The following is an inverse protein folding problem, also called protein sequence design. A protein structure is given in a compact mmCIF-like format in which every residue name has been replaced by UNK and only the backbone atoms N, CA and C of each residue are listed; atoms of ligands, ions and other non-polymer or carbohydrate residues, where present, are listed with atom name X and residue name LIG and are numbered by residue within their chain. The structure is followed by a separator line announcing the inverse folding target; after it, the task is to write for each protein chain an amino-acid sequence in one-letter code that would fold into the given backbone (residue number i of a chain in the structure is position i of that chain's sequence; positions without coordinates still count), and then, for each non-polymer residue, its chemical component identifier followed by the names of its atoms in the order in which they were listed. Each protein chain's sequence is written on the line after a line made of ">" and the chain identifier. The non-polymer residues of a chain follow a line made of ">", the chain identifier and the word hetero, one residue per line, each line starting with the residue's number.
data_IF_148448269054
#
_entry.id   IF_148448269054
#
_cell.length_a   1.000
_cell.length_b   1.000
_cell.length_c   1.000
_cell.angle_alpha   90.00
_cell.angle_beta   90.00
_cell.angle_gamma   90.00
#
_symmetry.space_group_name_H-M   'P 1'
#
loop_
_entity.id
_entity.type
_entity.pdbx_description
1 polymer ?
#
# COMPACT_ATOMS: atom_id res chain seq x y z
N UNK A 1 15.46 6.80 9.78
CA UNK A 1 14.18 5.96 9.22
C UNK A 1 12.55 7.19 9.10
N UNK A 2 12.37 7.50 7.85
CA UNK A 2 10.59 7.65 8.39
C UNK A 2 9.37 6.93 8.05
N UNK A 3 8.38 7.01 8.41
CA UNK A 3 7.51 5.85 8.21
C UNK A 3 6.33 7.22 7.68
N UNK A 4 5.34 7.07 6.50
CA UNK A 4 4.38 7.44 6.14
C UNK A 4 3.53 6.40 6.66
N UNK A 5 2.10 6.55 7.16
CA UNK A 5 1.32 5.41 7.97
C UNK A 5 -0.09 5.94 7.53
N UNK A 6 -1.23 5.38 8.25
CA UNK A 6 -2.33 5.92 8.44
C UNK A 6 -2.27 6.08 9.90
N UNK A 7 -3.22 7.14 10.50
CA UNK A 7 -3.37 7.07 11.77
C UNK A 7 -3.24 5.91 12.78
N UNK A 8 -3.58 5.01 12.45
CA UNK A 8 -4.54 3.56 13.16
C UNK A 8 -2.89 2.99 13.28
N UNK A 9 -2.02 2.97 11.88
CA UNK A 9 -0.68 1.81 12.51
C UNK A 9 0.19 3.28 13.00
N UNK A 10 0.15 4.42 12.78
CA UNK A 10 1.24 5.29 13.43
C UNK A 10 0.88 5.34 15.15
N UNK A 11 -0.28 5.10 15.63
CA UNK A 11 -0.88 5.30 17.10
C UNK A 11 -0.54 3.72 17.77
N UNK A 12 -0.44 2.67 16.55
CA UNK A 12 0.03 0.98 17.12
C UNK A 12 1.80 1.50 17.77
N UNK A 13 2.12 2.55 17.34
CA UNK A 13 3.60 2.35 17.24
C UNK A 13 4.33 1.20 17.17
N UNK A 14 4.08 0.31 15.91
CA UNK A 14 4.53 -1.13 15.56
C UNK A 14 5.72 -0.63 14.91
N UNK A 15 6.24 0.17 14.24
CA UNK A 15 7.53 0.74 13.91
C UNK A 15 8.38 1.17 14.27
N UNK A 16 8.43 2.08 14.87
CA UNK A 16 9.34 2.26 16.11
C UNK A 16 9.51 1.01 16.73
N UNK A 17 8.99 0.23 17.66
CA UNK A 17 9.06 -0.60 18.24
C UNK A 17 9.95 -2.05 17.19
N UNK A 18 9.44 -2.56 16.40
CA UNK A 18 10.07 -3.38 15.42
C UNK A 18 11.23 -3.03 15.04
N UNK A 19 11.57 -1.92 14.47
CA UNK A 19 12.87 -1.52 14.20
C UNK A 19 13.83 -1.04 15.13
N UNK A 20 13.21 -0.61 16.10
CA UNK A 20 14.04 -0.31 17.35
C UNK A 20 14.84 -1.76 18.10
N UNK A 21 14.23 -3.02 17.85
CA UNK A 21 14.58 -4.51 18.10
C UNK A 21 15.68 -4.48 17.17
N UNK A 22 15.28 -4.50 16.18
CA UNK A 22 15.96 -5.16 14.56
C UNK A 22 17.23 -4.23 14.49
N UNK A 23 17.50 -2.82 15.13
CA UNK A 23 18.35 -2.10 14.79
C UNK A 23 18.36 -0.82 15.64
N UNK A 24 18.98 -0.82 16.96
CA UNK A 24 18.49 0.03 18.49
C UNK A 24 19.50 0.89 18.12
N UNK A 25 19.98 1.33 17.10
CA UNK A 25 20.52 2.98 16.57
C UNK A 25 19.37 3.46 15.84
N UNK A 26 18.73 2.68 15.09
CA UNK A 26 17.68 3.53 14.01
C UNK A 26 16.75 4.29 15.28
N UNK A 27 17.25 5.32 14.48
CA UNK A 27 15.93 6.89 14.73
C UNK A 27 14.99 6.60 13.83
N UNK A 28 13.45 6.54 14.48
CA UNK A 28 12.26 6.38 13.51
C UNK A 28 11.33 7.68 13.71
N UNK A 29 10.74 8.63 12.73
CA UNK A 29 10.05 9.24 12.29
C UNK A 29 8.81 8.81 11.63
N UNK A 30 7.81 8.99 12.44
CA UNK A 30 6.32 8.48 11.89
C UNK A 30 5.31 9.80 11.81
N UNK A 31 4.96 9.79 10.42
CA UNK A 31 4.11 10.80 10.15
C UNK A 31 2.82 9.72 9.84
N UNK A 32 1.80 10.73 10.34
CA UNK A 32 0.50 10.15 10.22
C UNK A 32 0.05 10.59 8.81
N UNK A 33 -0.74 10.15 7.73
CA UNK A 33 -1.07 11.26 6.85
C UNK A 33 -2.41 10.90 6.19
N UNK A 34 -3.58 11.19 6.81
CA UNK A 34 -4.80 10.69 7.02
C UNK A 34 -5.74 11.00 5.60
N UNK A 35 -5.35 12.14 5.23
CA UNK A 35 -5.30 12.66 3.68
C UNK A 35 -5.19 11.75 2.59
N UNK A 36 -4.13 11.01 2.51
CA UNK A 36 -3.88 10.30 1.26
C UNK A 36 -4.74 9.27 1.05
N UNK A 37 -5.38 8.49 1.67
CA UNK A 37 -6.35 7.25 1.88
C UNK A 37 -7.81 7.92 1.09
N UNK A 38 -8.48 8.75 1.05
CA UNK A 38 -9.40 9.46 0.93
C UNK A 38 -8.95 9.88 -0.99
N UNK A 39 -7.50 10.62 -1.05
CA UNK A 39 -7.24 11.16 -2.54
C UNK A 39 -7.06 9.95 -3.31
N UNK A 40 -6.64 8.82 -2.69
CA UNK A 40 -6.08 7.93 -3.40
C UNK A 40 -7.24 6.69 -4.26
N UNK A 41 -8.38 6.60 -3.13
CA UNK A 41 -9.37 6.10 -3.56
C UNK A 41 -10.18 6.77 -4.55
N UNK A 42 -10.24 8.29 -4.36
CA UNK A 42 -10.89 8.91 -5.52
C UNK A 42 -10.63 8.99 -6.76
N UNK A 43 -9.34 8.18 -7.25
CA UNK A 43 -8.11 8.49 -8.39
C UNK A 43 -7.47 9.72 -8.36
N UNK A 44 -7.36 10.59 -6.96
CA UNK A 44 -6.16 11.88 -7.16
C UNK A 44 -5.37 11.62 -6.80
N UNK A 45 -4.34 11.20 -7.93
CA UNK A 45 -3.01 11.45 -7.49
C UNK A 45 -1.53 12.15 -7.61
N UNK A 46 -2.41 13.32 -8.10
CA UNK A 46 -1.38 14.41 -8.48
C UNK A 46 -2.08 15.34 -8.10
N UNK A 47 -1.51 16.93 -8.35
CA UNK A 47 -2.31 17.37 -8.29
C UNK A 47 -2.25 18.69 -6.91
N UNK A 48 -2.78 20.22 -6.96
CA UNK A 48 -2.14 21.53 -6.04
C UNK A 48 -2.51 20.77 -4.33
N UNK A 49 -3.86 19.68 -4.28
CA UNK A 49 -4.15 19.47 -2.95
C UNK A 49 -2.97 18.19 -2.56
N UNK A 50 -3.00 17.10 -3.83
CA UNK A 50 -1.63 16.50 -3.06
C UNK A 50 -0.67 16.62 -2.79
N UNK A 51 -0.25 17.92 -3.50
CA UNK A 51 1.59 18.34 -3.39
C UNK A 51 1.79 19.01 -2.09
N UNK A 52 0.34 19.50 -1.56
CA UNK A 52 -0.03 20.37 -0.37
C UNK A 52 0.55 19.17 0.52
N UNK A 53 0.05 18.17 0.34
CA UNK A 53 -0.01 17.27 1.92
C UNK A 53 1.12 16.36 1.40
N UNK A 54 1.86 16.05 0.46
CA UNK A 54 3.02 15.75 0.19
C UNK A 54 4.07 16.59 1.04
N UNK A 55 3.85 17.88 0.79
CA UNK A 55 4.70 19.05 1.57
C UNK A 55 4.63 18.84 2.94
N UNK A 56 3.38 18.28 3.43
CA UNK A 56 3.14 19.03 4.89
C UNK A 56 3.30 17.18 5.77
N UNK A 57 3.67 16.67 5.07
CA UNK A 57 3.49 14.90 5.82
C UNK A 57 5.21 14.70 5.39
N UNK A 58 5.96 15.00 4.34
CA UNK A 58 7.34 15.43 4.08
C UNK A 58 8.08 15.87 5.06
N UNK A 59 7.75 17.33 5.22
CA UNK A 59 8.67 17.96 5.88
C UNK A 59 9.25 17.66 7.45
N UNK A 60 8.34 16.94 8.35
CA UNK A 60 9.14 16.25 9.49
C UNK A 60 10.08 15.26 8.88
N UNK A 61 10.06 14.86 8.46
CA UNK A 61 10.84 13.54 7.44
C UNK A 61 12.43 14.74 7.09
N UNK A 62 11.91 15.52 6.23
CA UNK A 62 13.16 16.26 5.60
C UNK A 62 13.99 16.72 6.66
N UNK A 63 13.03 17.19 7.98
CA UNK A 63 13.64 18.01 9.47
C UNK A 63 14.45 17.08 10.10
N UNK A 64 14.07 15.40 10.41
CA UNK A 64 14.63 14.43 10.72
C UNK A 64 15.64 14.21 10.06
N UNK A 65 16.26 14.72 8.55
CA UNK A 65 16.79 14.30 7.85
C UNK A 65 16.93 12.17 7.38
N UNK A 66 15.79 11.77 7.40
CA UNK A 66 15.66 10.64 7.22
C UNK A 66 16.21 10.29 5.98
N UNK A 67 17.09 8.87 6.14
CA UNK A 67 17.96 8.04 5.04
C UNK A 67 17.17 7.28 4.04
N UNK A 68 15.76 7.50 4.71
CA UNK A 68 15.19 6.22 3.64
C UNK A 68 13.39 6.63 4.23
N UNK A 69 12.62 6.36 3.72
CA UNK A 69 11.25 6.44 4.25
C UNK A 69 10.66 5.49 3.82
N UNK A 70 9.60 4.64 4.36
CA UNK A 70 9.04 3.11 4.59
C UNK A 70 7.32 3.94 3.77
N UNK A 71 6.80 3.56 3.33
CA UNK A 71 5.42 3.86 2.83
C UNK A 71 4.41 3.13 3.36
N UNK A 72 4.11 3.35 4.80
CA UNK A 72 3.67 2.24 5.81
C UNK A 72 2.12 1.82 5.31
N UNK A 73 1.30 2.14 4.53
CA UNK A 73 0.31 2.15 3.70
C UNK A 73 0.20 1.58 2.33
N UNK A 74 -1.04 0.10 2.41
CA UNK A 74 -1.02 -0.20 0.64
C UNK A 74 -1.45 0.78 -0.07
N UNK A 75 -1.59 1.73 0.20
CA UNK A 75 -2.37 2.76 -0.93
C UNK A 75 -1.18 3.55 -1.08
N UNK A 76 -0.14 4.09 -0.37
CA UNK A 76 1.07 5.27 -0.60
C UNK A 76 1.44 5.07 -1.89
N UNK A 77 1.84 3.77 -2.54
CA UNK A 77 2.58 3.84 -3.65
C UNK A 77 2.08 4.43 -5.33
N UNK A 78 0.83 4.52 -5.09
CA UNK A 78 0.29 5.76 -5.80
C UNK A 78 0.28 7.03 -5.63
N UNK A 79 1.14 7.40 -4.32
CA UNK A 79 1.26 8.28 -4.96
C UNK A 79 2.75 9.00 -5.44
N UNK A 80 3.76 7.80 -5.24
CA UNK A 80 5.13 7.82 -5.38
C UNK A 80 5.94 8.98 -6.07
N UNK A 81 5.14 9.27 -7.47
CA UNK A 81 6.04 10.31 -7.94
C UNK A 81 5.74 11.96 -7.63
N UNK A 82 4.33 12.10 -6.73
CA UNK A 82 4.45 13.36 -5.99
C UNK A 82 4.78 13.62 -4.62
N UNK A 83 5.14 12.06 -4.48
CA UNK A 83 6.21 11.96 -2.97
C UNK A 83 7.58 12.66 -3.37
N UNK A 84 8.32 11.96 -4.53
CA UNK A 84 9.68 12.20 -4.77
C UNK A 84 10.04 13.03 -5.48
N UNK A 85 8.91 13.94 -6.27
CA UNK A 85 8.62 15.22 -6.58
C UNK A 85 9.27 16.07 -5.43
N UNK A 86 8.35 16.22 -4.28
CA UNK A 86 8.19 17.14 -3.17
C UNK A 86 9.33 16.71 -1.98
N UNK A 87 9.88 15.36 -2.50
CA UNK A 87 11.35 15.07 -1.56
C UNK A 87 12.32 15.95 -2.53
N UNK A 88 12.53 15.69 -3.75
CA UNK A 88 13.33 16.39 -3.96
C UNK A 88 13.32 17.94 -3.83
N UNK A 89 12.20 18.93 -3.56
CA UNK A 89 12.02 20.19 -3.26
C UNK A 89 12.56 20.48 -1.88
N UNK A 90 12.06 19.43 -0.87
CA UNK A 90 12.33 19.83 0.54
C UNK A 90 13.64 19.17 1.01
N UNK A 91 14.56 18.16 0.61
CA UNK A 91 15.50 17.71 0.99
C UNK A 91 17.13 18.15 0.44
N UNK A 92 17.64 18.09 0.74
CA UNK A 92 19.48 18.44 0.08
C UNK A 92 19.32 16.87 -0.91
N UNK A 93 19.41 16.27 -0.08
CA UNK A 93 19.50 14.40 -0.77
C UNK A 93 18.23 13.59 -0.35
N UNK A 94 17.21 13.85 -1.07
CA UNK A 94 15.82 12.61 -0.99
C UNK A 94 16.20 11.80 -0.58
N UNK A 95 15.27 10.87 0.32
CA UNK A 95 15.68 9.95 0.68
C UNK A 95 14.45 8.66 -0.14
N UNK A 96 15.55 7.35 -0.53
CA UNK A 96 13.99 6.43 -1.24
C UNK A 96 13.35 6.41 -0.49
N UNK A 97 12.14 5.76 -1.01
CA UNK A 97 11.07 5.67 -0.69
C UNK A 97 10.91 3.43 -0.78
N UNK A 98 10.38 3.31 0.30
CA UNK A 98 10.38 1.60 0.36
C UNK A 98 9.05 1.13 0.49
N UNK A 99 8.01 0.40 -0.60
CA UNK A 99 6.78 -0.35 -0.79
C UNK A 99 7.49 -1.51 0.25
N UNK A 100 6.56 -2.23 1.49
CA UNK A 100 6.72 -3.01 1.98
C UNK A 100 6.29 -4.48 1.24
N UNK A 101 5.46 -4.18 0.80
CA UNK A 101 4.67 -5.18 -0.19
C UNK A 101 6.10 -6.57 -1.05
N UNK A 102 6.81 -5.82 -1.98
CA UNK A 102 7.73 -6.45 -2.32
C UNK A 102 8.65 -7.33 -1.16
N UNK A 103 8.71 -6.72 -0.22
CA UNK A 103 9.79 -7.80 0.81
C UNK A 103 8.37 -8.30 1.30
N UNK A 104 7.39 -8.61 1.43
CA UNK A 104 6.50 -9.29 1.96
C UNK A 104 5.88 -10.65 0.96
N UNK A 105 6.16 -10.35 -0.32
CA UNK A 105 5.79 -11.13 -1.24
C UNK A 105 7.26 -11.72 -1.60
N UNK A 106 8.49 -11.50 -1.35
CA UNK A 106 9.84 -12.78 -1.71
C UNK A 106 10.13 -13.53 -0.40
N UNK A 107 9.50 -12.74 0.97
CA UNK A 107 9.42 -13.53 2.68
C UNK A 107 8.38 -14.69 2.02
N UNK A 108 6.66 -14.30 1.28
CA UNK A 108 6.18 -15.44 1.49
C UNK A 108 6.62 -16.34 0.46
N UNK A 109 7.56 -16.36 -0.82
CA UNK A 109 7.98 -17.29 -1.63
C UNK A 109 9.20 -17.48 -1.10
N UNK A 110 9.33 -17.13 -0.04
CA UNK A 110 11.01 -18.01 1.13
C UNK A 110 10.23 -19.25 1.72
N UNK A 111 8.86 -19.08 1.77
CA UNK A 111 8.59 -19.98 3.01
C UNK A 111 7.21 -20.52 2.46
N UNK A 112 7.04 -20.69 1.44
CA UNK A 112 6.33 -21.76 0.13
C UNK A 112 6.70 -22.91 -0.34
N UNK A 113 6.35 -23.83 0.28
CA UNK A 113 6.66 -25.38 -0.88
C UNK A 113 6.09 -24.96 -1.79
N UNK A 114 6.64 -25.29 -2.70
CA UNK A 114 6.48 -25.83 -4.16
C UNK A 114 4.94 -26.71 -4.26
N UNK A 115 3.63 -26.98 -4.59
CA UNK A 115 2.76 -27.69 -4.41
C UNK A 115 3.11 -28.40 -5.51
N UNK A 116 3.70 -29.89 -5.70
CA UNK A 116 3.42 -30.66 -6.79
C UNK A 116 1.75 -30.33 -7.48
N UNK A 117 2.51 -30.40 -8.88
CA UNK A 117 1.45 -29.74 -10.05
C UNK A 117 0.15 -28.90 -9.67
N UNK A 118 0.75 -27.90 -8.90
CA UNK A 118 0.09 -27.00 -8.75
C UNK A 118 0.31 -26.01 -10.47
N UNK A 119 -0.76 -25.24 -10.81
CA UNK A 119 -0.47 -24.32 -12.01
C UNK A 119 -0.79 -22.76 -11.02
N UNK A 120 -0.37 -21.73 -12.12
CA UNK A 120 -0.96 -20.51 -12.13
C UNK A 120 -2.60 -20.44 -12.26
N UNK A 121 -3.41 -20.51 -11.12
CA UNK A 121 -4.91 -20.16 -11.40
C UNK A 121 -5.15 -18.57 -11.49
N UNK A 122 -6.03 -18.07 -12.09
CA UNK A 122 -6.33 -16.82 -12.09
C UNK A 122 -6.88 -15.92 -10.32
N UNK A 123 -6.83 -15.19 -10.11
CA UNK A 123 -7.34 -14.66 -9.07
C UNK A 123 -8.47 -14.43 -8.95
N UNK A 124 -9.08 -14.89 -7.81
CA UNK A 124 -10.37 -14.36 -7.40
C UNK A 124 -10.60 -13.11 -6.30
N UNK A 125 -11.03 -12.42 -6.24
CA UNK A 125 -11.40 -11.23 -5.59
C UNK A 125 -12.62 -11.35 -4.83
N UNK A 126 -12.43 -11.24 -3.62
CA UNK A 126 -13.79 -11.36 -2.45
C UNK A 126 -13.74 -10.01 -1.38
N UNK A 127 -15.08 -9.42 -1.48
CA UNK A 127 -15.09 -8.25 -0.55
C UNK A 127 -16.30 -8.87 0.50
N UNK A 128 -16.45 -7.96 1.36
CA UNK A 128 -17.62 -7.99 2.78
C UNK A 128 -18.21 -6.67 2.39
N UNK A 129 -17.88 -5.26 1.58
CA UNK A 129 -18.19 -4.28 0.95
C UNK A 129 -19.14 -4.93 -0.33
N UNK A 130 -19.58 -3.11 -0.80
CA UNK A 130 -19.92 -3.78 -2.26
C UNK A 130 -18.95 -3.99 -2.89
N UNK A 131 -19.57 -5.25 -3.46
CA UNK A 131 -18.44 -6.05 -5.01
C UNK A 131 -18.63 -4.93 -6.06
N UNK A 132 -19.49 -3.94 -6.71
CA UNK A 132 -19.68 -3.08 -7.42
C UNK A 132 -18.72 -1.81 -7.25
N UNK A 133 -18.95 -1.48 -6.27
CA UNK A 133 -17.48 -0.63 -5.33
C UNK A 133 -16.14 -1.11 -5.50
N UNK A 134 -16.00 -1.86 -5.27
CA UNK A 134 -14.83 -2.81 -5.03
C UNK A 134 -14.40 -2.85 -6.23
N UNK A 135 -14.37 -3.55 -7.55
CA UNK A 135 -14.35 -3.77 -8.60
C UNK A 135 -14.17 -2.62 -9.29
N UNK A 136 -14.74 -1.76 -9.40
CA UNK A 136 -14.64 0.11 -9.47
C UNK A 136 -13.02 0.40 -8.91
N UNK A 137 -12.87 0.21 -7.71
CA UNK A 137 -11.26 0.28 -7.47
C UNK A 137 -10.04 -0.47 -7.84
N UNK A 138 -10.90 -1.75 -8.24
CA UNK A 138 -9.62 -2.70 -8.56
C UNK A 138 -9.30 -2.26 -10.23
N UNK A 139 -9.93 -1.16 -10.57
CA UNK A 139 -10.24 -1.10 -12.23
C UNK A 139 -9.34 0.15 -12.14
N UNK A 140 -9.27 1.08 -11.42
CA UNK A 140 -8.64 2.23 -10.96
C UNK A 140 -7.97 2.28 -10.44
N UNK A 141 -7.21 1.25 -9.47
CA UNK A 141 -5.94 1.02 -8.43
C UNK A 141 -4.86 0.05 -8.96
N UNK A 142 -5.87 -0.93 -9.68
CA UNK A 142 -4.33 -1.93 -9.51
C UNK A 142 -4.99 -2.38 -11.87
N UNK A 143 -5.65 -1.20 -12.34
CA UNK A 143 -5.68 -1.18 -13.67
C UNK A 143 -6.28 -3.06 -13.90
N UNK A 144 -6.95 -3.92 -13.59
CA UNK A 144 -7.82 -5.56 -13.71
C UNK A 144 -9.27 -4.85 -13.79
N UNK A 145 -9.70 -4.30 -15.10
CA UNK A 145 -10.71 -4.24 -15.96
C UNK A 145 -11.72 -5.19 -15.71
N UNK A 146 -11.20 -6.28 -15.77
CA UNK A 146 -12.08 -7.78 -15.82
C UNK A 146 -12.18 -8.25 -14.37
N UNK A 147 -11.67 -7.41 -13.38
CA UNK A 147 -11.85 -7.92 -11.92
C UNK A 147 -13.30 -8.70 -11.36
N UNK A 148 -13.55 -9.88 -11.77
CA UNK A 148 -14.75 -10.51 -10.78
C UNK A 148 -14.90 -10.56 -9.60
N UNK A 149 -15.69 -9.50 -8.78
CA UNK A 149 -15.40 -9.85 -7.81
C UNK A 149 -16.37 -10.92 -6.69
N UNK A 150 -16.59 -11.19 -6.23
CA UNK A 150 -17.51 -12.07 -5.27
C UNK A 150 -17.17 -11.86 -3.87
N UNK A 151 -19.00 -12.01 -3.23
CA UNK A 151 -19.26 -11.23 -1.87
C UNK A 151 -18.63 -12.18 -0.86
N UNK A 152 -18.33 -11.91 0.29
CA UNK A 152 -18.05 -12.40 1.52
C UNK A 152 -18.94 -12.06 2.56
N UNK A 153 -19.43 -13.12 3.29
CA UNK A 153 -20.71 -12.89 4.10
C UNK A 153 -20.13 -13.50 5.52
N UNK A 154 -20.34 -12.97 6.64
CA UNK A 154 -20.99 -13.79 7.52
C UNK A 154 -22.24 -13.87 8.00
N UNK A 155 -22.31 -15.52 8.19
CA UNK A 155 -23.73 -15.82 8.43
C UNK A 155 -23.98 -16.82 9.93
N UNK A 156 -24.03 -16.77 10.95
CA UNK A 156 -23.97 -18.26 11.82
C UNK A 156 -23.11 -18.65 12.33
N UNK A 157 -21.97 -17.68 11.80
CA UNK A 157 -20.71 -18.49 12.37
C UNK A 157 -19.88 -18.69 11.65
N UNK A 158 -20.61 -18.77 10.59
CA UNK A 158 -19.84 -19.16 9.05
C UNK A 158 -19.64 -18.15 7.93
N UNK A 159 -18.48 -18.41 7.37
CA UNK A 159 -18.11 -17.87 6.23
C UNK A 159 -19.08 -18.69 4.43
N UNK A 160 -19.57 -17.27 4.24
CA UNK A 160 -20.28 -17.96 3.07
C UNK A 160 -19.74 -17.07 2.14
N UNK A 161 -19.41 -17.68 0.74
CA UNK A 161 -18.68 -17.02 -0.38
C UNK A 161 -19.96 -17.26 -1.62
N UNK A 162 -20.52 -15.68 -2.19
CA UNK A 162 -21.04 -15.93 -3.70
C UNK A 162 -20.08 -15.48 -4.28
N UNK A 163 -19.42 -16.76 -5.23
CA UNK A 163 -18.13 -16.17 -6.04
C UNK A 163 -19.44 -16.04 -7.31
N UNK A 164 -18.30 -15.61 -8.69
CA UNK A 164 -19.16 -15.85 -9.64
C UNK A 164 -18.17 -16.39 -10.35
N UNK A 165 -18.53 -17.28 -11.37
CA UNK A 165 -17.97 -19.01 -11.75
C UNK A 165 -16.27 -18.28 -13.06
N UNK A 166 -16.07 -17.36 -12.77
CA UNK A 166 -14.53 -16.46 -13.85
C UNK A 166 -13.98 -16.00 -13.27
N UNK A 167 -12.90 -15.94 -13.62
CA UNK A 167 -11.32 -15.81 -13.37
C UNK A 167 -10.80 -14.43 -13.81
N UNK A 168 -9.93 -13.80 -12.70
CA UNK A 168 -9.10 -12.88 -13.42
C UNK A 168 -7.71 -12.78 -13.60
N UNK A 169 -7.38 -12.72 -14.65
CA UNK A 169 -5.98 -12.81 -15.15
C UNK A 169 -4.91 -11.75 -14.28
N UNK A 170 -4.27 -12.39 -13.51
CA UNK A 170 -3.20 -11.02 -12.80
C UNK A 170 -2.59 -10.11 -13.47
N UNK A 171 -2.66 -9.15 -13.37
CA UNK A 171 -1.59 -7.84 -13.97
C UNK A 171 -0.95 -7.41 -12.74
N UNK A 172 0.59 -6.92 -12.97
CA UNK A 172 1.52 -6.21 -12.31
C UNK A 172 0.67 -4.86 -12.05
N UNK A 173 0.78 -3.97 -10.59
CA UNK A 173 0.53 -2.96 -10.49
C UNK A 173 0.88 -2.17 -10.97
N UNK A 174 0.22 -1.09 -11.37
CA UNK A 174 0.83 -0.10 -12.39
C UNK A 174 2.47 0.62 -12.10
N UNK A 175 2.49 0.70 -10.36
CA UNK A 175 3.53 1.42 -9.89
C UNK A 175 5.01 0.18 -10.13
N UNK A 176 4.58 -0.88 -10.54
CA UNK A 176 5.33 -2.30 -10.60
C UNK A 176 6.03 -2.57 -11.92
N UNK A 177 5.28 -1.68 -12.78
CA UNK A 177 5.57 -1.82 -14.04
C UNK A 177 6.73 -1.17 -15.05
N UNK A 178 7.46 -0.93 -14.16
CA UNK A 178 8.35 0.08 -14.76
C UNK A 178 10.01 -0.73 -14.41
#
# INVERSE_FOLDING_TARGET
>A
IGVLATQGTVSTGMYPRTLGRLCPAARVTQVACPAFVPLIEQGTFDGPEVRRYCREYLAPIARAECSAVILGCTHYPYLLPALEETAAELCSEPPPFVDPADAVARELLARLQPVEGSQPAAAQMLTTGDPARFAEQLRVLLEWGDARVGKALWRNGRLMLELSRVETPFAAPRYLRE
#
